data_IF_299284237360
#
_entry.id   IF_299284237360
#
_cell.length_a   1.000
_cell.length_b   1.000
_cell.length_c   1.000
_cell.angle_alpha   90.00
_cell.angle_beta   90.00
_cell.angle_gamma   90.00
#
_symmetry.space_group_name_H-M   'P 1'
#
loop_
_entity.id
_entity.type
_entity.pdbx_description
1 polymer ?
#
# COMPACT_ATOMS: atom_id res chain seq x y z
N UNK A 1 -13.10 7.21 33.82
CA UNK A 1 -14.49 7.90 33.40
C UNK A 1 -14.26 7.80 31.52
N UNK A 2 -13.31 8.08 31.30
CA UNK A 2 -12.97 7.70 30.05
C UNK A 2 -13.00 6.40 29.23
N UNK A 3 -12.38 5.68 29.62
CA UNK A 3 -12.41 3.94 29.55
C UNK A 3 -13.52 3.25 29.21
N UNK A 4 -14.72 3.59 30.52
CA UNK A 4 -15.87 2.66 30.30
C UNK A 4 -16.56 3.54 28.83
N UNK A 5 -16.66 5.02 29.05
CA UNK A 5 -17.31 5.44 27.16
C UNK A 5 -17.11 4.90 26.16
N UNK A 6 -15.27 4.63 26.03
CA UNK A 6 -15.39 3.90 24.72
C UNK A 6 -15.19 2.18 24.58
N UNK A 7 -15.52 1.79 26.15
CA UNK A 7 -15.80 0.55 25.90
C UNK A 7 -17.48 0.22 25.71
N UNK A 8 -18.23 1.02 26.07
CA UNK A 8 -20.20 1.20 26.23
C UNK A 8 -19.97 1.39 24.63
N UNK A 9 -19.43 2.06 24.15
CA UNK A 9 -18.96 2.27 22.07
C UNK A 9 -18.57 1.32 21.87
N UNK A 10 -17.48 0.92 21.65
CA UNK A 10 -17.06 -0.36 21.32
C UNK A 10 -18.33 -2.03 21.06
N UNK A 11 -18.83 -1.87 22.41
CA UNK A 11 -19.46 -2.70 22.51
C UNK A 11 -20.56 -2.82 21.84
N UNK A 12 -21.01 -1.51 21.24
CA UNK A 12 -22.37 -1.37 20.93
C UNK A 12 -22.35 -1.42 19.06
N UNK A 13 -20.75 -1.12 18.75
CA UNK A 13 -20.58 -1.13 17.53
C UNK A 13 -19.49 -2.65 16.98
N UNK A 14 -19.91 -3.69 18.18
CA UNK A 14 -19.08 -4.93 17.85
C UNK A 14 -17.48 -4.30 16.92
N UNK A 15 -17.16 -3.21 17.74
CA UNK A 15 -15.75 -3.39 17.35
C UNK A 15 -14.43 -3.60 18.33
N UNK A 16 -13.33 -3.46 18.49
CA UNK A 16 -12.45 -3.43 19.36
C UNK A 16 -11.95 -2.41 19.63
N UNK A 17 -11.58 -2.23 21.25
CA UNK A 17 -11.34 -0.82 21.73
C UNK A 17 -10.20 -0.06 20.69
N UNK A 18 -9.21 -1.00 20.79
CA UNK A 18 -8.16 -0.54 20.15
C UNK A 18 -8.56 0.17 18.81
N UNK A 19 -9.61 -0.39 17.71
CA UNK A 19 -10.18 -0.16 16.15
C UNK A 19 -10.53 1.15 16.48
N UNK A 20 -11.43 1.05 17.75
CA UNK A 20 -12.17 2.39 17.89
C UNK A 20 -11.20 3.72 18.43
N UNK A 21 -10.46 3.12 19.28
CA UNK A 21 -9.11 4.07 19.44
C UNK A 21 -8.61 5.04 17.77
N UNK A 22 -8.37 3.92 17.39
CA UNK A 22 -7.39 4.08 16.06
C UNK A 22 -8.22 5.23 15.06
N UNK A 23 -9.86 4.61 14.96
CA UNK A 23 -10.32 5.38 14.13
C UNK A 23 -10.71 7.14 14.96
N UNK A 24 -10.64 7.20 15.98
CA UNK A 24 -10.92 8.40 16.35
C UNK A 24 -9.27 9.10 16.24
N UNK A 25 -8.74 8.55 16.71
CA UNK A 25 -6.91 9.36 16.20
C UNK A 25 -7.12 9.74 14.48
N UNK A 26 -7.43 9.30 13.63
CA UNK A 26 -7.00 8.86 12.62
C UNK A 26 -8.06 10.59 12.06
N UNK A 27 -9.10 10.51 12.69
CA UNK A 27 -10.38 11.74 12.79
C UNK A 27 -9.93 12.92 13.50
N UNK A 28 -9.07 12.84 14.85
CA UNK A 28 -8.31 13.76 15.08
C UNK A 28 -7.45 14.48 14.40
N UNK A 29 -6.87 13.57 13.09
CA UNK A 29 -6.14 14.78 12.11
C UNK A 29 -6.35 15.52 11.75
N UNK A 30 -7.79 14.97 10.85
CA UNK A 30 -8.45 16.92 10.59
C UNK A 30 -8.67 18.35 11.59
N UNK A 31 -9.25 18.13 12.49
CA UNK A 31 -9.24 19.55 13.46
C UNK A 31 -7.61 19.70 13.64
N UNK A 32 -6.45 18.73 13.66
CA UNK A 32 -5.01 19.11 13.95
C UNK A 32 -4.80 19.98 12.31
N UNK A 33 -5.31 19.48 11.37
CA UNK A 33 -4.85 19.82 10.20
C UNK A 33 -5.57 21.39 9.91
N UNK A 34 -6.50 21.62 10.20
CA UNK A 34 -7.31 22.34 9.98
C UNK A 34 -6.35 23.94 11.05
N UNK A 35 -6.08 23.66 12.43
CA UNK A 35 -5.41 24.17 13.38
C UNK A 35 -4.19 24.76 12.92
N UNK A 36 -3.46 23.50 12.02
CA UNK A 36 -2.15 23.95 11.15
C UNK A 36 -2.60 24.88 10.10
N UNK A 37 -3.21 24.54 9.46
CA UNK A 37 -3.76 25.58 8.47
C UNK A 37 -3.76 27.13 8.48
N UNK A 38 -4.20 27.22 9.79
CA UNK A 38 -5.16 28.94 9.95
C UNK A 38 -3.64 29.23 11.15
N UNK A 39 -3.05 28.24 11.60
CA UNK A 39 -2.01 29.16 12.83
C UNK A 39 -0.48 29.19 12.13
N UNK A 40 -0.28 28.19 11.59
CA UNK A 40 1.15 27.69 11.24
C UNK A 40 1.69 27.53 9.58
N UNK A 41 0.97 27.35 9.18
CA UNK A 41 1.31 27.01 7.62
C UNK A 41 1.55 28.48 7.08
N UNK A 42 2.80 28.45 5.92
CA UNK A 42 3.69 29.20 5.87
C UNK A 42 4.68 30.02 7.02
N UNK A 43 4.53 29.50 7.73
CA UNK A 43 5.16 30.39 9.28
C UNK A 43 6.34 29.52 9.61
N UNK A 44 6.97 29.61 10.13
CA UNK A 44 8.63 29.09 10.31
C UNK A 44 8.27 27.84 10.37
N UNK A 45 9.65 27.08 9.83
CA UNK A 45 9.46 25.72 9.92
C UNK A 45 10.06 24.65 10.91
N UNK A 46 10.45 25.15 11.79
CA UNK A 46 11.07 24.99 13.34
C UNK A 46 9.67 24.59 13.93
N UNK A 47 8.50 25.84 13.90
CA UNK A 47 7.54 26.07 14.89
C UNK A 47 6.51 25.04 14.14
N UNK A 48 6.60 24.17 12.81
CA UNK A 48 5.72 23.48 12.53
C UNK A 48 6.13 21.94 12.62
N UNK A 49 7.38 21.59 12.22
CA UNK A 49 8.06 20.61 12.68
C UNK A 49 8.13 20.25 14.22
N UNK A 50 8.18 21.29 15.68
CA UNK A 50 7.44 21.08 16.26
C UNK A 50 6.21 20.20 16.59
N UNK A 51 5.26 20.83 15.91
CA UNK A 51 3.55 21.16 16.35
C UNK A 51 3.43 19.57 15.35
N UNK A 52 4.07 19.34 14.74
CA UNK A 52 3.81 17.76 13.70
C UNK A 52 4.41 16.79 14.70
N UNK A 53 5.26 17.04 15.23
CA UNK A 53 5.84 16.14 15.96
C UNK A 53 5.43 15.70 17.37
N UNK A 54 5.02 17.02 18.09
CA UNK A 54 4.08 17.17 19.13
C UNK A 54 2.82 16.44 19.23
N UNK A 55 2.35 16.71 18.06
CA UNK A 55 0.50 15.99 17.73
C UNK A 55 0.66 14.66 17.42
N UNK A 56 1.78 14.25 16.64
CA UNK A 56 1.70 12.91 16.63
C UNK A 56 2.67 12.03 17.75
N UNK A 57 3.13 12.73 18.32
CA UNK A 57 4.22 12.16 19.67
C UNK A 57 2.33 11.55 20.57
N UNK A 58 1.75 12.65 20.97
CA UNK A 58 0.66 12.73 21.81
C UNK A 58 -0.70 11.80 21.07
N UNK A 59 -1.03 11.51 19.92
CA UNK A 59 -1.50 10.26 18.92
C UNK A 59 -0.98 9.12 19.73
N UNK A 60 0.35 8.82 19.46
CA UNK A 60 1.15 7.67 20.02
C UNK A 60 1.03 7.36 21.00
N UNK A 61 1.25 8.29 22.03
CA UNK A 61 0.72 7.80 23.33
C UNK A 61 -0.89 7.34 23.59
N UNK A 62 -1.33 7.96 22.99
CA UNK A 62 -2.99 7.91 23.20
C UNK A 62 -3.08 6.38 22.67
N UNK A 63 -2.62 5.98 21.85
CA UNK A 63 -2.95 4.54 21.29
C UNK A 63 -1.95 3.82 21.56
N UNK A 64 -1.06 3.84 22.14
CA UNK A 64 -0.19 2.97 22.53
C UNK A 64 0.95 2.98 23.96
N UNK A 65 0.67 4.05 24.57
CA UNK A 65 1.28 4.13 25.84
C UNK A 65 3.04 4.31 26.00
N UNK A 66 3.49 3.71 26.60
CA UNK A 66 5.01 3.53 26.68
C UNK A 66 5.42 2.95 25.52
N UNK A 67 4.65 1.73 24.74
CA UNK A 67 5.20 1.48 23.82
C UNK A 67 5.58 2.39 22.28
N UNK A 68 5.34 3.56 22.63
CA UNK A 68 6.37 4.44 21.61
C UNK A 68 7.44 4.71 21.57
N UNK A 69 8.28 4.52 22.78
CA UNK A 69 9.75 4.23 22.92
C UNK A 69 10.26 3.14 21.98
N UNK A 70 9.31 2.08 21.50
CA UNK A 70 10.00 1.59 20.41
C UNK A 70 10.06 2.21 19.17
N UNK A 71 8.96 2.93 18.53
CA UNK A 71 9.61 4.23 17.35
C UNK A 71 10.05 4.86 17.85
N UNK A 72 10.68 5.58 18.63
CA UNK A 72 11.34 6.88 19.37
C UNK A 72 12.79 6.49 19.28
N UNK A 73 12.77 4.78 19.49
CA UNK A 73 14.69 4.58 19.58
C UNK A 73 14.69 3.82 18.02
N UNK A 74 13.92 3.62 17.21
CA UNK A 74 13.96 4.22 15.79
C UNK A 74 14.16 5.07 15.42
N UNK A 75 13.73 6.03 15.17
CA UNK A 75 14.14 7.04 14.77
C UNK A 75 15.43 7.67 15.11
N UNK A 76 15.65 7.58 16.94
CA UNK A 76 16.97 7.73 17.26
C UNK A 76 17.98 7.37 16.86
N UNK A 77 18.16 5.90 16.83
CA UNK A 77 18.91 5.34 15.76
C UNK A 77 19.45 5.56 14.53
N UNK A 78 18.30 5.71 13.87
CA UNK A 78 18.08 5.98 12.21
C UNK A 78 18.92 7.39 12.05
N UNK A 79 18.45 8.79 13.05
CA UNK A 79 19.54 9.40 13.08
C UNK A 79 20.74 9.66 12.79
N UNK A 80 21.14 9.11 14.47
CA UNK A 80 22.79 8.88 14.59
C UNK A 80 23.42 7.68 13.58
N UNK A 81 22.98 6.81 13.00
CA UNK A 81 23.67 6.77 11.82
C UNK A 81 23.72 7.21 10.73
N UNK A 82 22.79 7.79 10.44
CA UNK A 82 22.71 9.09 9.30
C UNK A 82 23.72 10.48 9.72
N UNK A 83 23.69 10.84 10.90
CA UNK A 83 24.91 11.28 11.12
C UNK A 83 26.51 11.45 11.38
N UNK A 84 26.67 10.05 11.89
CA UNK A 84 28.20 10.05 11.62
C UNK A 84 28.51 9.20 10.64
N UNK A 85 27.88 8.86 9.37
CA UNK A 85 27.95 8.01 8.43
C UNK A 85 27.46 8.27 7.17
N UNK A 86 26.71 9.60 7.08
CA UNK A 86 25.95 10.27 6.36
C UNK A 86 25.67 9.66 5.39
N UNK A 87 25.23 9.90 3.65
CA UNK A 87 24.36 9.26 2.63
C UNK A 87 25.47 8.72 2.26
N UNK A 88 26.25 7.36 3.14
CA UNK A 88 26.92 6.20 2.30
C UNK A 88 25.98 4.91 2.32
N UNK A 89 26.60 3.68 1.59
CA UNK A 89 26.47 2.65 1.42
C UNK A 89 25.91 1.73 2.46
N UNK A 90 26.96 1.85 3.54
CA UNK A 90 27.15 1.45 4.87
C UNK A 90 25.72 1.82 5.91
N UNK A 91 25.42 3.51 5.46
CA UNK A 91 24.56 4.03 6.67
C UNK A 91 23.16 3.10 6.06
N UNK A 92 23.03 3.30 4.94
CA UNK A 92 21.35 2.23 4.53
C UNK A 92 21.76 0.80 4.79
N UNK A 93 22.81 0.02 4.82
CA UNK A 93 22.81 -1.39 4.80
C UNK A 93 22.20 -1.78 6.46
N UNK A 94 23.27 -0.64 7.60
CA UNK A 94 23.09 -0.31 8.92
C UNK A 94 21.44 -0.43 9.67
N UNK A 95 20.88 0.71 8.43
CA UNK A 95 19.52 0.84 8.59
C UNK A 95 18.34 0.34 8.46
N UNK A 96 18.56 -0.06 7.10
CA UNK A 96 17.62 -1.76 6.31
C UNK A 96 17.68 -2.71 7.59
N UNK A 97 19.06 -3.53 7.86
CA UNK A 97 18.77 -4.36 8.85
C UNK A 97 18.51 -4.49 10.43
N UNK A 98 19.18 -2.98 10.85
CA UNK A 98 18.22 -2.94 12.16
C UNK A 98 16.96 -2.65 11.90
N UNK A 99 16.07 -1.49 10.81
CA UNK A 99 14.52 -1.40 11.06
C UNK A 99 13.61 -2.69 10.91
N UNK A 100 14.17 -3.59 10.07
CA UNK A 100 13.45 -4.58 9.65
C UNK A 100 13.61 -5.89 10.76
N UNK A 101 14.87 -5.94 11.37
CA UNK A 101 14.97 -6.73 12.78
C UNK A 101 14.30 -6.22 13.62
N UNK A 102 14.39 -5.18 14.07
CA UNK A 102 13.50 -4.26 14.75
C UNK A 102 11.86 -4.71 15.12
N UNK A 103 11.52 -4.45 13.91
CA UNK A 103 9.84 -4.86 13.62
C UNK A 103 9.94 -6.08 13.12
N UNK A 104 10.38 -7.03 12.95
CA UNK A 104 10.66 -8.24 12.93
C UNK A 104 10.53 -9.05 14.37
N UNK A 105 11.28 -8.52 14.99
CA UNK A 105 11.17 -8.88 16.56
C UNK A 105 10.05 -8.47 17.21
N UNK A 106 9.60 -6.82 16.95
CA UNK A 106 8.38 -6.80 17.22
C UNK A 106 7.19 -7.96 17.18
N UNK A 107 6.82 -7.95 15.78
CA UNK A 107 6.19 -9.20 15.41
C UNK A 107 6.13 -10.30 16.08
N UNK A 108 7.29 -10.72 16.12
CA UNK A 108 7.80 -12.21 17.06
C UNK A 108 7.82 -12.22 18.91
N UNK A 109 7.43 -11.10 19.28
CA UNK A 109 7.40 -10.86 20.51
C UNK A 109 5.63 -10.62 20.96
N UNK A 110 4.64 -10.49 19.78
CA UNK A 110 3.60 -9.58 19.89
C UNK A 110 2.28 -10.30 19.13
N UNK A 111 3.06 -11.00 17.83
CA UNK A 111 2.23 -11.42 17.37
C UNK A 111 1.00 -12.46 17.73
N UNK A 112 -0.41 -12.45 17.74
CA UNK A 112 -0.95 -13.58 17.68
C UNK A 112 -1.69 -14.15 16.43
N UNK A 113 -2.84 -15.17 16.67
CA UNK A 113 -3.27 -15.60 15.48
C UNK A 113 -4.48 -14.87 14.76
N UNK A 114 -4.41 -14.06 15.22
CA UNK A 114 -5.64 -12.80 14.92
C UNK A 114 -5.38 -11.61 14.30
N UNK A 115 -5.73 -10.52 13.62
CA UNK A 115 -4.97 -9.57 13.11
C UNK A 115 -5.25 -8.26 14.36
N UNK A 116 -3.76 -8.12 14.77
CA UNK A 116 -3.85 -6.79 15.75
C UNK A 116 -3.54 -5.62 15.39
N UNK A 117 -4.48 -4.82 16.33
CA UNK A 117 -4.01 -3.31 16.56
C UNK A 117 -2.93 -2.98 17.30
N UNK A 118 -2.10 -3.06 17.45
CA UNK A 118 -0.49 -2.93 18.27
C UNK A 118 0.56 -1.63 17.64
N UNK A 119 1.48 -1.42 18.51
CA UNK A 119 2.82 -0.45 17.94
C UNK A 119 3.68 -1.15 16.57
N UNK A 120 3.58 -2.23 16.63
CA UNK A 120 4.21 -3.05 15.37
C UNK A 120 3.18 -2.14 13.90
N UNK A 121 2.24 -1.66 14.16
CA UNK A 121 1.13 -1.36 13.05
C UNK A 121 1.87 -0.14 12.27
N UNK A 122 2.12 1.38 13.43
CA UNK A 122 2.19 2.61 12.59
C UNK A 122 3.91 2.03 12.52
N UNK A 123 4.93 1.40 13.09
CA UNK A 123 6.21 0.58 13.39
C UNK A 123 6.60 0.07 11.59
N UNK A 124 5.60 -0.71 10.92
CA UNK A 124 5.79 -1.61 9.98
C UNK A 124 5.46 0.07 8.77
N UNK A 125 4.86 0.69 8.27
CA UNK A 125 5.07 2.16 7.80
C UNK A 125 6.39 2.88 8.48
N UNK A 126 6.69 2.71 9.50
CA UNK A 126 8.04 3.41 9.81
C UNK A 126 9.11 3.17 9.38
N UNK A 127 9.14 1.59 9.41
CA UNK A 127 10.66 1.03 9.35
C UNK A 127 11.08 1.58 7.42
N UNK A 128 9.61 1.25 6.43
CA UNK A 128 10.04 1.30 5.20
C UNK A 128 10.28 3.10 5.06
N UNK A 129 9.61 3.82 5.91
CA UNK A 129 10.12 5.46 6.02
C UNK A 129 11.27 5.55 5.79
N UNK A 130 11.68 5.23 7.03
CA UNK A 130 13.26 5.69 7.86
C UNK A 130 14.30 5.07 6.80
N UNK A 131 14.00 3.12 6.16
CA UNK A 131 14.96 2.89 5.04
C UNK A 131 15.09 4.11 4.21
N UNK A 132 13.75 3.92 3.26
CA UNK A 132 13.66 5.05 2.42
C UNK A 132 14.39 6.12 2.60
N UNK A 133 14.84 7.02 3.65
CA UNK A 133 15.18 7.97 3.82
C UNK A 133 16.97 7.89 3.88
N UNK A 134 16.99 6.76 4.06
CA UNK A 134 18.91 6.80 3.99
C UNK A 134 18.62 6.53 2.65
N UNK A 135 18.07 5.99 1.86
CA UNK A 135 18.44 5.66 0.09
C UNK A 135 18.55 6.87 -0.25
N UNK A 136 17.84 7.71 0.12
CA UNK A 136 17.10 9.13 -0.69
C UNK A 136 18.47 9.84 -0.26
N UNK A 137 19.15 10.01 0.93
CA UNK A 137 20.23 10.60 1.33
C UNK A 137 21.39 9.97 0.38
N UNK A 138 21.40 8.70 0.07
CA UNK A 138 22.66 7.91 -0.41
C UNK A 138 22.84 8.18 -1.99
N UNK A 139 21.64 8.62 -2.32
CA UNK A 139 21.50 8.84 -3.57
C UNK A 139 21.37 10.35 -3.80
N UNK A 140 21.30 11.34 -2.87
CA UNK A 140 21.80 12.73 -2.97
C UNK A 140 23.29 13.40 -2.93
N UNK A 141 23.96 11.78 -3.10
CA UNK A 141 25.35 12.09 -2.88
C UNK A 141 25.99 11.79 -4.71
N UNK A 142 25.19 11.10 -5.42
CA UNK A 142 25.22 11.00 -6.87
C UNK A 142 25.44 12.01 -7.77
N UNK A 143 25.84 12.22 -8.74
CA UNK A 143 25.92 13.03 -9.64
C UNK A 143 24.13 13.20 -10.51
N UNK A 144 23.71 13.94 -10.60
CA UNK A 144 22.28 14.16 -11.37
C UNK A 144 22.02 13.19 -12.50
N UNK A 145 23.22 13.12 -12.71
CA UNK A 145 23.41 11.92 -14.34
C UNK A 145 22.35 10.55 -14.11
N UNK A 146 23.92 10.19 -12.90
CA UNK A 146 23.51 9.30 -12.54
C UNK A 146 22.19 8.60 -12.12
N UNK A 147 21.03 9.29 -11.92
CA UNK A 147 19.85 9.02 -10.58
C UNK A 147 19.25 9.06 -12.07
N UNK A 148 17.90 7.97 -11.89
CA UNK A 148 16.59 7.87 -12.72
C UNK A 148 15.66 9.43 -12.55
N UNK A 149 14.49 9.35 -13.14
CA UNK A 149 13.91 10.37 -12.98
C UNK A 149 12.94 10.39 -11.74
N UNK A 150 12.71 9.08 -11.29
CA UNK A 150 12.25 8.93 -9.66
C UNK A 150 13.21 9.34 -8.64
N UNK A 151 14.78 8.93 -8.60
CA UNK A 151 15.55 9.25 -7.78
C UNK A 151 15.49 10.16 -7.24
N UNK A 152 15.75 11.51 -8.66
CA UNK A 152 15.84 13.12 -8.47
C UNK A 152 14.66 13.75 -7.86
N UNK A 153 13.48 13.19 -7.93
CA UNK A 153 12.52 13.96 -7.45
C UNK A 153 12.16 13.30 -6.19
N UNK A 154 13.27 12.61 -5.30
CA UNK A 154 13.39 12.20 -3.72
C UNK A 154 14.56 12.01 -3.87
N UNK A 155 15.18 12.42 -3.95
CA UNK A 155 17.48 12.66 -3.71
C UNK A 155 17.46 13.75 -2.03
N UNK A 156 18.24 13.71 -1.18
CA UNK A 156 18.36 14.53 -0.35
C UNK A 156 19.59 15.04 -0.37
N UNK A 157 20.01 16.34 -0.83
CA UNK A 157 21.28 16.96 -1.11
C UNK A 157 21.84 17.00 0.73
N UNK A 158 21.37 17.17 1.40
CA UNK A 158 20.98 17.97 2.78
C UNK A 158 21.02 16.81 3.61
N UNK A 159 21.82 16.79 4.74
CA UNK A 159 21.16 15.61 5.82
C UNK A 159 19.75 16.20 6.93
N UNK A 160 18.65 15.88 6.66
CA UNK A 160 17.79 16.28 7.47
C UNK A 160 18.21 16.31 9.33
N UNK A 161 17.75 17.27 9.91
CA UNK A 161 17.87 17.05 11.43
C UNK A 161 17.22 16.10 12.11
N UNK A 162 17.76 16.08 13.35
CA UNK A 162 16.90 15.42 14.35
C UNK A 162 15.11 15.46 14.40
N UNK A 163 14.83 17.13 14.53
CA UNK A 163 13.54 17.83 14.76
C UNK A 163 12.81 17.28 13.42
N UNK A 164 13.53 17.28 12.22
CA UNK A 164 12.93 17.10 11.01
C UNK A 164 12.38 15.81 10.60
N UNK A 165 13.33 14.62 10.80
CA UNK A 165 13.18 13.65 10.75
C UNK A 165 11.76 13.14 12.45
N UNK A 166 11.90 13.75 13.26
CA UNK A 166 11.27 13.46 14.41
C UNK A 166 9.21 13.94 13.18
N UNK A 167 9.26 14.85 13.46
CA UNK A 167 8.10 15.28 12.65
C UNK A 167 7.99 14.81 11.72
N UNK A 168 9.10 14.43 10.51
CA UNK A 168 8.19 13.56 9.16
C UNK A 168 8.09 12.26 9.83
N UNK A 169 8.55 12.27 10.76
CA UNK A 169 7.77 10.31 11.28
C UNK A 169 6.68 10.28 12.17
N UNK A 170 6.50 11.78 13.04
CA UNK A 170 5.46 11.75 13.74
C UNK A 170 3.93 12.33 13.03
N UNK A 171 4.07 12.48 12.02
CA UNK A 171 3.14 13.22 11.26
C UNK A 171 1.85 13.13 11.44
N UNK A 172 1.30 13.69 12.14
CA UNK A 172 0.07 13.62 12.32
C UNK A 172 -1.36 13.03 11.51
N UNK A 173 -1.49 13.57 10.34
CA UNK A 173 -2.21 12.55 9.46
C UNK A 173 -1.68 11.39 8.90
N UNK A 174 -0.23 10.69 9.12
CA UNK A 174 0.02 9.43 8.46
C UNK A 174 1.04 8.89 9.70
N UNK A 175 0.93 8.82 10.42
CA UNK A 175 1.79 8.09 11.38
C UNK A 175 1.26 6.75 11.24
N UNK A 176 -0.17 6.87 11.77
CA UNK A 176 -0.43 5.47 11.88
C UNK A 176 -0.71 4.39 11.11
N UNK A 177 -1.27 4.54 10.33
CA UNK A 177 -1.88 3.95 9.16
C UNK A 177 -0.88 4.04 7.11
N UNK A 178 -0.07 5.10 7.24
CA UNK A 178 0.12 6.02 6.19
C UNK A 178 -1.06 7.07 5.85
N UNK A 179 -0.21 7.44 4.85
CA UNK A 179 0.43 7.04 3.51
C UNK A 179 1.34 6.86 3.81
N UNK A 180 2.46 6.03 3.27
CA UNK A 180 3.91 6.35 2.82
C UNK A 180 4.46 7.54 2.14
N UNK A 181 4.98 8.44 2.01
CA UNK A 181 6.09 9.42 1.19
C UNK A 181 7.13 9.69 1.71
N UNK A 182 8.22 10.50 0.97
CA UNK A 182 9.44 10.72 0.98
C UNK A 182 9.78 11.64 1.90
N UNK A 183 10.94 12.18 2.47
CA UNK A 183 11.43 12.92 3.39
C UNK A 183 11.16 14.41 2.22
N UNK A 184 11.70 14.74 1.19
CA UNK A 184 11.55 15.18 -0.01
C UNK A 184 10.26 16.17 0.03
N UNK A 185 9.41 15.27 -0.29
CA UNK A 185 7.86 15.82 -0.13
C UNK A 185 7.51 16.27 1.05
N UNK A 186 7.75 16.06 2.54
CA UNK A 186 7.78 16.65 3.88
C UNK A 186 8.26 17.68 3.59
N UNK A 187 9.64 17.63 3.80
CA UNK A 187 10.26 18.93 3.59
C UNK A 187 10.17 20.10 2.33
N UNK A 188 9.52 19.79 1.20
CA UNK A 188 8.81 20.76 0.17
C UNK A 188 7.73 21.00 1.00
N UNK A 189 7.00 20.47 1.86
CA UNK A 189 5.67 20.85 1.50
C UNK A 189 6.01 21.86 3.06
N UNK A 190 6.60 21.61 4.19
CA UNK A 190 6.95 22.25 5.09
C UNK A 190 7.42 23.65 4.81
N UNK A 191 8.83 24.17 3.74
CA UNK A 191 9.36 24.80 3.08
C UNK A 191 8.07 25.78 2.26
N UNK A 192 7.04 25.25 2.20
CA UNK A 192 5.87 25.80 0.84
C UNK A 192 6.30 26.19 -0.24
N UNK A 193 7.20 24.86 -0.74
CA UNK A 193 7.50 24.64 -2.24
C UNK A 193 6.78 23.30 -2.70
N UNK A 194 5.50 24.17 -3.58
CA UNK A 194 4.49 23.04 -4.30
C UNK A 194 5.84 22.62 -5.82
N UNK A 195 6.82 21.32 -5.68
CA UNK A 195 6.85 21.27 -6.81
C UNK A 195 5.99 20.90 -8.24
N UNK A 196 6.31 21.51 -9.49
CA UNK A 196 5.55 20.83 -10.08
C UNK A 196 6.58 20.55 -11.27
N UNK A 197 6.35 19.35 -11.82
CA UNK A 197 7.13 18.91 -12.68
C UNK A 197 6.40 19.08 -14.26
N UNK A 198 6.90 20.41 -14.56
CA UNK A 198 6.89 20.82 -16.71
C UNK A 198 6.96 19.13 -17.26
N UNK A 199 5.59 18.78 -17.82
CA UNK A 199 6.19 17.80 -18.89
C UNK A 199 7.02 17.85 -19.87
N UNK A 200 6.89 18.82 -20.30
CA UNK A 200 7.47 19.84 -22.02
C UNK A 200 8.67 20.01 -21.84
N UNK A 201 9.16 20.73 -20.33
CA UNK A 201 10.56 21.25 -20.10
C UNK A 201 10.93 20.17 -18.69
N UNK A 202 12.06 20.14 -18.40
CA UNK A 202 12.34 19.12 -17.45
C UNK A 202 13.07 19.88 -16.15
N UNK A 203 12.48 21.14 -16.42
CA UNK A 203 12.35 21.64 -15.13
C UNK A 203 11.49 22.03 -14.24
N UNK A 204 11.72 22.08 -12.95
CA UNK A 204 10.72 22.12 -11.44
C UNK A 204 10.45 23.59 -11.85
N UNK A 205 9.07 24.12 -11.99
CA UNK A 205 8.71 25.31 -11.41
C UNK A 205 8.38 25.27 -9.69
N UNK A 206 8.87 26.10 -8.84
CA UNK A 206 7.95 26.07 -7.38
C UNK A 206 7.09 27.00 -7.51
N UNK A 207 6.14 26.65 -7.17
CA UNK A 207 4.76 27.45 -6.98
C UNK A 207 4.19 27.35 -5.29
N UNK A 208 4.59 28.64 -4.98
CA UNK A 208 4.15 29.00 -3.10
C UNK A 208 3.09 29.40 -2.85
N UNK A 209 1.63 28.78 -4.09
CA UNK A 209 0.29 28.83 -3.93
C UNK A 209 -0.76 27.86 -3.25
N UNK A 210 -1.25 28.56 -1.70
CA UNK A 210 -1.95 27.42 -0.76
C UNK A 210 -3.07 27.17 -1.57
N UNK A 211 -3.34 26.04 -2.57
CA UNK A 211 -4.53 25.95 -3.23
C UNK A 211 -5.42 25.49 -1.93
N UNK A 212 -6.77 25.39 -2.23
CA UNK A 212 -8.11 25.09 -1.47
C UNK A 212 -8.02 23.74 -1.42
N UNK A 213 -7.44 23.09 -0.33
CA UNK A 213 -7.39 21.24 -0.33
C UNK A 213 -8.50 21.01 0.73
N UNK A 214 -9.64 21.37 1.05
CA UNK A 214 -10.33 21.64 2.63
C UNK A 214 -11.13 20.97 1.95
N UNK A 215 -11.66 21.39 0.77
CA UNK A 215 -13.18 20.46 -0.12
C UNK A 215 -12.69 18.95 -0.54
N UNK A 216 -11.49 19.26 -1.13
CA UNK A 216 -10.94 17.72 -1.65
C UNK A 216 -10.59 16.79 -0.22
N UNK A 217 -9.94 17.21 0.66
CA UNK A 217 -10.37 16.36 1.78
C UNK A 217 -10.80 15.85 2.36
N UNK A 218 -12.17 16.91 2.68
CA UNK A 218 -13.03 16.05 3.03
C UNK A 218 -14.02 15.30 2.31
N UNK A 219 -13.97 15.75 1.10
CA UNK A 219 -14.66 14.48 0.02
C UNK A 219 -13.99 13.28 0.18
N UNK A 220 -12.62 13.23 0.34
CA UNK A 220 -11.69 11.82 0.60
C UNK A 220 -12.21 11.54 1.84
N UNK A 221 -12.08 11.64 2.92
CA UNK A 221 -12.96 11.43 4.31
C UNK A 221 -13.80 10.95 4.17
N UNK A 222 -15.25 11.29 3.34
CA UNK A 222 -16.71 11.38 3.57
C UNK A 222 -16.82 9.65 2.81
N UNK A 223 -15.46 9.47 1.09
CA UNK A 223 -15.41 8.05 0.65
C UNK A 223 -15.00 7.26 1.65
N UNK A 224 -13.90 7.57 2.76
CA UNK A 224 -13.75 6.69 3.54
C UNK A 224 -14.90 6.25 4.66
N UNK A 225 -16.07 7.16 4.79
CA UNK A 225 -16.95 6.85 5.67
C UNK A 225 -17.73 5.39 5.27
N UNK A 226 -18.20 6.01 3.19
CA UNK A 226 -19.03 4.74 3.16
C UNK A 226 -18.20 3.63 2.60
N UNK A 227 -16.51 3.43 2.49
CA UNK A 227 -16.38 2.20 2.55
C UNK A 227 -16.40 1.49 4.36
N UNK A 228 -16.23 2.29 5.03
CA UNK A 228 -16.54 1.71 6.83
C UNK A 228 -17.74 1.33 6.75
N UNK A 229 -18.85 1.97 6.41
CA UNK A 229 -19.94 1.42 6.63
C UNK A 229 -20.36 0.23 5.83
N UNK A 230 -19.84 -0.20 4.43
CA UNK A 230 -19.96 -1.10 3.46
C UNK A 230 -19.01 -2.02 4.17
N UNK A 231 -17.59 -2.09 4.84
CA UNK A 231 -16.86 -2.58 5.87
C UNK A 231 -18.09 -3.62 6.67
N UNK A 232 -18.82 -2.77 7.42
CA UNK A 232 -19.44 -3.14 8.99
C UNK A 232 -20.76 -4.20 8.12
N UNK A 233 -21.63 -3.34 7.01
CA UNK A 233 -22.61 -4.39 6.76
C UNK A 233 -21.90 -5.89 5.97
N UNK A 234 -21.03 -5.36 5.55
CA UNK A 234 -20.13 -7.01 4.64
C UNK A 234 -19.64 -7.74 5.27
N UNK A 235 -19.03 -7.41 7.09
CA UNK A 235 -18.41 -8.31 7.92
C UNK A 235 -19.17 -9.05 8.75
N UNK A 236 -20.68 -8.18 8.72
CA UNK A 236 -22.04 -8.77 9.28
C UNK A 236 -22.72 -9.67 8.88
N UNK A 237 -22.74 -9.93 7.78
CA UNK A 237 -23.25 -10.90 6.55
C UNK A 237 -22.18 -11.88 6.73
N UNK A 238 -21.01 -11.33 5.50
CA UNK A 238 -20.04 -12.93 5.39
C UNK A 238 -18.80 -12.38 6.71
N UNK A 239 -18.87 -13.08 7.98
CA UNK A 239 -18.01 -13.11 9.02
C UNK A 239 -17.36 -14.06 8.79
N UNK A 240 -15.39 -13.60 8.57
CA UNK A 240 -14.69 -14.60 8.49
C UNK A 240 -14.82 -16.05 9.37
N UNK A 241 -15.06 -16.22 10.31
CA UNK A 241 -15.92 -17.62 10.92
C UNK A 241 -17.12 -18.65 9.89
N UNK A 242 -17.44 -17.33 8.70
CA UNK A 242 -18.51 -18.12 8.27
C UNK A 242 -17.69 -19.10 7.64
N UNK A 243 -16.76 -18.90 6.93
CA UNK A 243 -16.06 -19.51 5.69
C UNK A 243 -15.16 -20.62 6.46
N UNK A 244 -15.74 -20.81 7.88
CA UNK A 244 -15.04 -22.26 8.46
C UNK A 244 -16.01 -22.64 8.79
N UNK A 245 -17.05 -22.86 8.23
CA UNK A 245 -18.70 -23.24 9.03
C UNK A 245 -19.15 -23.96 8.10
N UNK A 246 -19.28 -25.44 8.57
CA UNK A 246 -20.47 -26.17 7.68
C UNK A 246 -21.35 -25.60 6.85
N UNK A 247 -22.06 -24.50 7.17
CA UNK A 247 -23.43 -24.18 6.43
C UNK A 247 -22.20 -23.56 5.13
N UNK A 248 -21.30 -22.69 4.83
CA UNK A 248 -20.51 -22.86 4.15
C UNK A 248 -19.97 -23.62 3.18
N UNK A 249 -19.63 -24.95 3.72
CA UNK A 249 -19.43 -25.97 3.46
C UNK A 249 -20.66 -26.43 2.15
N UNK A 250 -21.98 -26.13 2.80
CA UNK A 250 -23.07 -26.80 2.16
C UNK A 250 -23.25 -26.51 0.86
N UNK A 251 -22.46 -25.12 0.61
CA UNK A 251 -22.84 -23.91 -0.53
C UNK A 251 -22.42 -25.13 -1.80
N UNK A 252 -23.22 -24.90 -2.87
CA UNK A 252 -22.47 -24.86 -4.43
C UNK A 252 -21.16 -24.30 -4.39
N UNK A 253 -20.31 -25.62 -5.64
CA UNK A 253 -19.20 -25.09 -5.66
C UNK A 253 -18.94 -23.45 -6.17
N UNK A 254 -19.84 -23.04 -7.26
CA UNK A 254 -19.87 -21.87 -7.59
C UNK A 254 -20.24 -20.95 -6.42
N UNK A 255 -21.05 -21.10 -5.88
CA UNK A 255 -21.28 -20.00 -4.94
C UNK A 255 -20.39 -20.08 -3.83
N UNK A 256 -19.81 -20.95 -3.79
CA UNK A 256 -18.43 -20.35 -2.47
C UNK A 256 -17.52 -20.12 -2.87
N UNK A 257 -17.56 -19.97 -4.51
CA UNK A 257 -16.34 -18.94 -5.14
C UNK A 257 -16.31 -17.77 -5.05
N UNK A 258 -17.76 -17.43 -4.93
CA UNK A 258 -18.62 -16.18 -5.05
C UNK A 258 -18.57 -15.31 -3.66
N UNK A 259 -18.66 -16.55 -2.73
CA UNK A 259 -18.69 -15.79 -1.66
C UNK A 259 -17.26 -15.37 -0.97
N UNK A 260 -16.20 -16.65 -1.82
CA UNK A 260 -15.11 -16.07 -1.11
C UNK A 260 -14.27 -14.69 -1.76
N UNK A 261 -15.16 -14.49 -3.45
CA UNK A 261 -14.80 -13.09 -3.99
C UNK A 261 -15.15 -12.12 -3.43
N UNK A 262 -16.24 -11.97 -2.70
CA UNK A 262 -17.20 -10.99 -2.06
C UNK A 262 -16.63 -10.21 -0.79
N UNK A 263 -16.19 -11.50 0.10
CA UNK A 263 -15.72 -11.89 1.58
C UNK A 263 -14.23 -11.20 1.43
N UNK A 264 -13.52 -11.66 0.42
CA UNK A 264 -12.22 -10.46 0.05
C UNK A 264 -12.18 -9.37 -0.30
N UNK A 265 -13.26 -9.24 -1.15
CA UNK A 265 -13.36 -7.27 -1.40
C UNK A 265 -13.85 -6.78 -0.04
N UNK A 266 -14.49 -7.38 0.79
CA UNK A 266 -14.78 -6.69 1.72
C UNK A 266 -13.74 -6.31 2.82
N UNK A 267 -13.24 -7.77 3.45
CA UNK A 267 -11.74 -7.72 4.36
C UNK A 267 -10.63 -6.57 3.84
N UNK A 268 -10.54 -6.16 2.07
CA UNK A 268 -9.88 -4.87 1.93
C UNK A 268 -10.62 -3.71 2.22
N UNK A 269 -11.74 -3.46 2.68
CA UNK A 269 -12.52 -2.50 3.27
C UNK A 269 -11.98 -1.88 4.16
N UNK A 270 -11.49 -2.64 5.25
CA UNK A 270 -11.27 -2.32 6.48
C UNK A 270 -9.86 -1.42 6.43
N UNK A 271 -9.20 -1.67 4.98
CA UNK A 271 -7.66 -0.84 5.36
C UNK A 271 -8.25 0.40 4.53
N UNK A 272 -8.89 0.40 3.37
CA UNK A 272 -9.51 1.16 2.17
C UNK A 272 -10.06 2.28 2.91
N UNK A 273 -11.38 2.06 4.22
CA UNK A 273 -11.59 3.06 5.16
C UNK A 273 -10.53 4.37 5.77
N UNK A 274 -9.94 3.61 6.35
CA UNK A 274 -8.41 3.97 7.21
C UNK A 274 -7.59 4.58 6.25
N UNK A 275 -7.06 4.64 4.94
CA UNK A 275 -6.54 4.99 3.97
C UNK A 275 -7.21 6.36 3.53
N UNK A 276 -8.59 6.19 3.00
CA UNK A 276 -9.34 6.92 2.62
C UNK A 276 -9.36 8.09 3.81
N UNK A 277 -9.75 8.24 4.94
CA UNK A 277 -9.89 8.54 5.56
C UNK A 277 -8.40 9.76 5.99
N UNK A 278 -7.12 8.35 6.22
CA UNK A 278 -5.67 9.38 6.68
C UNK A 278 -5.31 10.11 5.35
N UNK A 279 -5.68 9.58 3.89
CA UNK A 279 -5.50 10.54 3.01
C UNK A 279 -6.10 11.97 2.96
N UNK A 280 -7.42 11.83 3.03
CA UNK A 280 -8.07 12.98 3.52
C UNK A 280 -7.53 13.89 4.18
N UNK A 281 -7.20 13.52 5.26
CA UNK A 281 -6.58 14.46 6.42
C UNK A 281 -4.98 14.76 5.77
N UNK A 282 -4.15 14.36 5.40
CA UNK A 282 -2.55 14.54 4.91
C UNK A 282 -3.72 15.52 3.31
N UNK A 283 -4.59 15.57 2.97
CA UNK A 283 -4.63 16.49 1.83
C UNK A 283 -5.33 18.08 2.27
N UNK A 284 -5.62 17.57 3.80
CA UNK A 284 -6.24 19.10 4.40
C UNK A 284 -5.04 19.96 4.77
N UNK A 285 -4.16 19.01 4.80
CA UNK A 285 -3.04 19.83 5.78
C UNK A 285 -2.14 20.42 4.40
N UNK A 286 -2.35 19.65 2.90
CA UNK A 286 -1.66 20.27 1.69
C UNK A 286 -0.66 19.73 1.14
N UNK A 287 -0.14 18.11 2.09
CA UNK A 287 0.78 17.36 1.83
C UNK A 287 0.77 16.52 0.50
N UNK A 288 -0.76 16.21 0.06
CA UNK A 288 -0.80 15.68 -0.97
C UNK A 288 -0.61 16.06 -2.38
N UNK A 289 -1.30 17.96 -2.48
CA UNK A 289 -0.90 18.33 -3.88
C UNK A 289 0.46 17.64 -4.25
N UNK A 290 0.05 17.71 -6.06
CA UNK A 290 1.10 16.73 -7.10
C UNK A 290 0.69 17.46 -8.24
N UNK A 291 0.95 18.73 -8.24
CA UNK A 291 0.85 19.86 -9.32
C UNK A 291 -0.60 20.53 -9.82
N UNK A 292 -1.07 20.75 -11.03
CA UNK A 292 -2.09 20.77 -12.18
C UNK A 292 -2.34 19.50 -12.88
N UNK A 293 -3.64 19.30 -13.41
CA UNK A 293 -4.06 18.47 -14.65
C UNK A 293 -3.87 19.23 -15.33
N UNK A 294 -4.62 18.79 -17.08
CA UNK A 294 -4.58 18.98 -18.24
C UNK A 294 -5.41 20.80 -18.03
N UNK A 295 -6.00 20.75 -17.40
CA UNK A 295 -7.54 21.68 -17.27
C UNK A 295 -6.90 22.61 -15.99
N UNK A 296 -5.60 22.94 -15.52
CA UNK A 296 -4.88 23.86 -14.65
C UNK A 296 -5.65 23.31 -13.59
N UNK A 297 -6.42 22.34 -12.90
CA UNK A 297 -7.14 21.78 -11.15
C UNK A 297 -5.68 21.15 -11.01
N UNK A 298 -5.74 21.95 -9.39
CA UNK A 298 -4.98 21.17 -8.37
C UNK A 298 -5.14 19.51 -8.25
N UNK A 299 -3.95 18.49 -8.39
CA UNK A 299 -3.82 17.06 -8.38
C UNK A 299 -3.74 16.81 -6.68
N UNK A 300 -4.65 16.25 -6.03
CA UNK A 300 -4.11 16.10 -4.26
C UNK A 300 -4.53 14.25 -4.71
N UNK A 301 -3.25 14.17 -5.31
CA UNK A 301 -2.78 12.56 -5.32
C UNK A 301 -1.64 12.35 -4.71
N UNK A 302 -0.76 12.54 -4.48
CA UNK A 302 0.62 12.87 -4.33
C UNK A 302 0.57 11.90 -3.19
N UNK A 303 -0.29 11.55 -2.35
CA UNK A 303 -0.02 10.08 -1.57
C UNK A 303 -1.57 9.48 -1.30
N UNK A 304 -1.63 9.38 -2.20
CA UNK A 304 -3.19 8.14 -2.93
C UNK A 304 -2.75 6.98 -2.59
N UNK A 305 -3.39 6.21 -1.50
CA UNK A 305 -3.06 4.94 -1.14
C UNK A 305 -3.92 3.99 -2.21
N UNK A 306 -4.93 4.36 -2.39
CA UNK A 306 -6.37 3.55 -3.02
C UNK A 306 -6.39 4.33 -4.34
N UNK A 307 -6.83 3.77 -6.00
CA UNK A 307 -7.61 4.18 -6.75
C UNK A 307 -9.13 3.57 -6.70
N UNK A 308 -9.90 3.90 -6.13
CA UNK A 308 -11.18 3.42 -5.77
C UNK A 308 -12.02 2.82 -7.16
N UNK A 309 -11.91 3.84 -8.31
CA UNK A 309 -12.45 3.25 -9.36
C UNK A 309 -11.64 2.24 -10.00
N UNK A 310 -10.70 2.13 -9.97
CA UNK A 310 -9.72 0.98 -10.82
C UNK A 310 -10.00 -0.24 -10.13
N UNK A 311 -9.84 -0.31 -8.65
CA UNK A 311 -9.98 -1.16 -7.74
C UNK A 311 -11.38 -1.48 -7.96
N UNK A 312 -12.48 -1.32 -7.76
CA UNK A 312 -13.66 -2.36 -7.81
C UNK A 312 -14.04 -2.25 -9.39
N UNK A 313 -13.26 -1.88 -10.43
CA UNK A 313 -13.43 -2.40 -11.70
C UNK A 313 -12.41 -3.38 -12.49
N UNK A 314 -11.91 -3.74 -11.48
CA UNK A 314 -10.26 -4.17 -11.71
C UNK A 314 -11.10 -5.68 -13.07
N UNK A 315 -10.68 -5.81 -13.73
CA UNK A 315 -10.48 -6.83 -14.94
C UNK A 315 -9.00 -7.48 -15.20
N UNK A 316 -7.92 -7.15 -14.82
CA UNK A 316 -6.76 -7.81 -14.69
C UNK A 316 -6.82 -7.73 -12.91
N UNK A 317 -5.61 -8.57 -12.80
CA UNK A 317 -5.13 -8.70 -11.18
C UNK A 317 -3.97 -7.30 -11.42
N UNK A 318 -3.37 -7.22 -12.12
CA UNK A 318 -2.59 -5.75 -12.39
C UNK A 318 -3.45 -4.79 -11.88
N UNK A 319 -4.26 -4.53 -12.06
CA UNK A 319 -5.28 -3.54 -11.68
C UNK A 319 -5.52 -3.34 -10.34
N UNK A 320 -5.49 -4.77 -9.58
CA UNK A 320 -5.43 -4.16 -8.37
C UNK A 320 -3.81 -3.95 -7.21
N UNK A 321 -2.87 -4.39 -7.61
CA UNK A 321 -1.82 -3.72 -7.83
C UNK A 321 -1.86 -2.57 -7.94
N UNK A 322 -2.02 -2.05 -9.05
CA UNK A 322 -1.93 -0.43 -9.25
C UNK A 322 -2.91 0.34 -8.42
N UNK A 323 -3.93 -0.19 -7.84
CA UNK A 323 -4.68 0.41 -6.94
C UNK A 323 -5.20 0.61 -5.44
N UNK A 324 -4.34 -0.76 -4.82
CA UNK A 324 -4.62 -1.08 -3.52
C UNK A 324 -2.82 -0.65 -3.15
N UNK A 325 -3.13 -0.52 -1.99
CA UNK A 325 -1.80 0.01 -1.40
C UNK A 325 -0.50 1.04 -2.36
N UNK A 326 -0.92 1.85 -2.93
CA UNK A 326 -0.11 2.26 -4.06
C UNK A 326 1.13 2.68 -3.27
N UNK A 327 1.52 3.67 -2.32
CA UNK A 327 2.36 4.39 -2.44
C UNK A 327 3.49 2.83 -1.52
N UNK A 328 3.35 2.16 -0.90
CA UNK A 328 3.75 0.81 -0.40
C UNK A 328 4.42 -0.29 -1.51
N UNK A 329 3.62 -0.12 -2.77
CA UNK A 329 3.89 -1.10 -4.02
C UNK A 329 4.99 -0.02 -4.67
N UNK A 330 4.86 1.70 -4.34
CA UNK A 330 5.71 2.69 -5.37
C UNK A 330 7.39 2.63 -4.29
N UNK A 331 7.20 2.14 -3.24
CA UNK A 331 8.04 1.93 -2.12
C UNK A 331 9.01 0.80 -2.49
N UNK A 332 8.22 0.08 -2.85
CA UNK A 332 9.14 -1.61 -3.04
C UNK A 332 9.72 -1.50 -4.70
N UNK A 333 8.63 -0.95 -5.58
CA UNK A 333 9.34 -0.80 -7.17
C UNK A 333 10.58 0.16 -7.06
N UNK A 334 10.78 1.22 -6.42
CA UNK A 334 12.07 2.06 -6.30
C UNK A 334 13.23 1.40 -5.26
N UNK A 335 12.47 1.05 -4.21
CA UNK A 335 13.83 1.01 -2.93
C UNK A 335 14.22 -0.40 -3.38
N UNK A 336 13.29 -1.56 -3.67
CA UNK A 336 13.70 -3.18 -4.07
C UNK A 336 13.64 -3.58 -5.24
N UNK A 337 13.04 -3.43 -5.34
CA UNK A 337 12.36 -4.51 -7.42
C UNK A 337 13.67 -3.46 -8.16
N UNK A 338 13.92 -2.05 -8.21
CA UNK A 338 14.75 -1.23 -9.15
C UNK A 338 16.06 -1.60 -8.88
N UNK A 339 16.15 -1.48 -7.81
CA UNK A 339 17.60 -2.37 -6.90
C UNK A 339 18.47 -3.51 -7.06
N UNK A 340 17.35 -4.14 -7.31
CA UNK A 340 17.81 -5.66 -7.30
C UNK A 340 17.94 -5.87 -9.18
N UNK A 341 18.34 -4.69 -9.97
CA UNK A 341 19.02 -4.75 -11.52
C UNK A 341 19.70 -5.55 -11.86
N UNK A 342 20.46 -5.62 -10.50
CA UNK A 342 22.06 -6.40 -10.64
C UNK A 342 21.81 -8.10 -10.99
N UNK A 343 20.89 -8.60 -10.56
CA UNK A 343 19.96 -9.82 -10.65
C UNK A 343 20.09 -9.92 -12.41
N UNK A 344 19.87 -9.37 -13.14
CA UNK A 344 20.03 -9.24 -14.77
C UNK A 344 18.47 -10.03 -14.92
N UNK A 345 17.33 -10.59 -14.30
CA UNK A 345 16.51 -11.07 -13.99
C UNK A 345 14.90 -9.86 -14.11
N UNK A 346 14.26 -9.34 -14.61
CA UNK A 346 12.82 -8.94 -14.14
C UNK A 346 12.18 -9.70 -13.58
N UNK A 347 12.20 -10.84 -13.51
CA UNK A 347 11.27 -12.05 -12.72
C UNK A 347 11.90 -12.27 -11.51
N UNK A 348 13.28 -12.08 -11.21
CA UNK A 348 14.06 -12.60 -9.73
C UNK A 348 13.98 -11.78 -9.18
N UNK A 349 13.95 -10.08 -10.07
CA UNK A 349 13.57 -8.68 -8.96
C UNK A 349 12.23 -9.04 -8.20
N UNK A 350 11.02 -8.87 -9.17
CA UNK A 350 9.23 -9.28 -8.73
C UNK A 350 9.61 -10.32 -7.88
N UNK A 351 10.05 -11.36 -7.92
CA UNK A 351 10.32 -12.36 -6.62
C UNK A 351 10.43 -12.16 -5.40
N UNK A 352 12.05 -11.24 -5.50
CA UNK A 352 12.07 -11.21 -4.18
C UNK A 352 11.86 -9.98 -3.84
N UNK A 353 11.22 -9.09 -4.56
CA UNK A 353 10.36 -7.79 -4.33
C UNK A 353 9.06 -8.82 -3.26
N UNK A 354 8.18 -9.46 -3.75
CA UNK A 354 7.46 -10.41 -2.40
C UNK A 354 7.90 -11.11 -1.96
N UNK A 355 8.86 -11.57 -1.81
CA UNK A 355 9.42 -12.13 -0.84
C UNK A 355 9.24 -11.12 -0.05
N UNK A 356 10.44 -9.75 0.07
CA UNK A 356 10.32 -8.99 0.82
C UNK A 356 9.35 -8.60 1.56
N UNK A 357 8.25 -7.94 0.32
CA UNK A 357 6.96 -7.97 1.35
C UNK A 357 5.88 -8.83 2.16
N UNK A 358 6.27 -10.58 1.95
CA UNK A 358 5.95 -11.13 3.03
C UNK A 358 6.39 -11.46 4.31
N UNK A 359 7.83 -10.99 4.29
CA UNK A 359 8.56 -11.11 5.54
C UNK A 359 8.31 -9.66 6.09
N UNK A 360 8.24 -8.60 5.51
CA UNK A 360 7.93 -7.13 5.92
C UNK A 360 6.47 -7.03 6.72
N UNK A 361 5.53 -8.35 6.21
CA UNK A 361 4.27 -8.38 6.77
C UNK A 361 4.49 -9.35 8.17
N UNK A 362 5.38 -10.17 8.23
CA UNK A 362 5.83 -10.72 9.66
C UNK A 362 5.88 -12.38 9.19
N UNK A 363 5.74 -13.23 10.22
CA UNK A 363 6.13 -14.58 10.08
C UNK A 363 4.80 -15.51 9.70
N UNK A 364 4.18 -15.23 9.82
CA UNK A 364 2.67 -16.04 9.62
C UNK A 364 3.08 -16.34 8.13
N UNK A 365 2.61 -18.13 7.87
CA UNK A 365 2.48 -18.64 6.76
C UNK A 365 2.08 -18.27 6.18
N UNK A 366 0.28 -17.29 6.33
CA UNK A 366 -0.33 -16.82 5.27
C UNK A 366 0.13 -15.96 4.27
N UNK A 367 0.82 -14.81 4.50
CA UNK A 367 1.74 -14.08 4.16
C UNK A 367 2.50 -14.65 3.12
N UNK A 368 3.14 -15.24 3.20
CA UNK A 368 4.02 -16.10 2.14
C UNK A 368 3.79 -16.42 0.98
N UNK A 369 2.25 -17.69 1.55
CA UNK A 369 1.48 -17.95 0.47
C UNK A 369 0.76 -16.81 -0.44
N UNK A 370 0.16 -15.72 0.40
CA UNK A 370 -0.22 -14.81 -0.30
C UNK A 370 0.35 -13.92 -1.14
N UNK A 371 1.58 -13.57 -1.09
CA UNK A 371 2.05 -12.97 -2.11
C UNK A 371 2.75 -14.15 -3.32
N UNK A 372 3.15 -15.29 -2.76
CA UNK A 372 3.47 -16.74 -3.71
C UNK A 372 2.55 -16.82 -4.54
N UNK A 373 0.82 -16.80 -4.11
CA UNK A 373 0.09 -16.66 -5.20
C UNK A 373 0.26 -15.18 -5.98
N UNK A 374 0.11 -14.26 -5.69
CA UNK A 374 0.29 -12.96 -6.06
C UNK A 374 1.24 -13.40 -7.37
N UNK A 375 2.71 -13.96 -6.94
CA UNK A 375 3.80 -13.88 -7.86
C UNK A 375 3.22 -14.80 -9.19
N UNK A 376 2.52 -16.08 -8.93
CA UNK A 376 1.43 -17.28 -9.91
C UNK A 376 1.25 -16.43 -10.47
N UNK A 377 -0.10 -15.72 -9.98
CA UNK A 377 -1.32 -15.29 -10.92
C UNK A 377 -0.32 -14.27 -11.62
N UNK A 378 0.36 -13.07 -11.30
CA UNK A 378 1.30 -12.32 -12.44
C UNK A 378 1.79 -13.14 -13.29
N UNK A 379 2.51 -14.15 -12.91
CA UNK A 379 3.26 -14.44 -14.31
C UNK A 379 2.46 -14.95 -14.98
N UNK A 380 1.27 -15.65 -14.48
CA UNK A 380 -0.14 -16.12 -15.54
C UNK A 380 -0.36 -15.54 -16.30
N UNK A 381 -0.95 -14.22 -16.00
CA UNK A 381 -1.99 -13.31 -16.39
C UNK A 381 -0.41 -12.29 -17.50
N UNK A 382 0.18 -12.12 -17.28
CA UNK A 382 1.35 -11.15 -17.75
C UNK A 382 1.65 -12.32 -19.36
N UNK A 383 1.99 -13.61 -18.92
CA UNK A 383 2.13 -14.37 -20.17
C UNK A 383 1.15 -14.64 -20.96
N UNK A 384 -0.29 -14.79 -21.46
CA UNK A 384 -1.53 -14.97 -21.71
C UNK A 384 -1.67 -13.93 -22.03
N UNK A 385 -1.62 -12.87 -21.00
CA UNK A 385 -1.76 -11.58 -22.44
C UNK A 385 -0.77 -11.34 -23.06
N UNK A 386 0.27 -11.48 -23.08
CA UNK A 386 0.85 -11.40 -24.15
C UNK A 386 0.68 -12.55 -25.82
N UNK A 387 0.09 -13.86 -25.02
CA UNK A 387 -0.27 -14.99 -26.32
C UNK A 387 -1.22 -14.72 -26.60
N UNK A 388 -1.88 -13.94 -26.15
CA UNK A 388 -3.50 -13.38 -26.43
C UNK A 388 -3.45 -12.26 -27.24
N UNK A 389 -2.77 -11.17 -26.97
CA UNK A 389 -2.74 -9.95 -27.68
C UNK A 389 -2.00 -10.47 -29.08
N UNK A 390 -1.02 -11.08 -29.15
CA UNK A 390 -0.52 -12.08 -30.83
C UNK A 390 -1.19 -12.95 -31.11
N UNK A 391 -2.47 -13.11 -31.11
CA UNK A 391 -2.99 -13.62 -31.89
C UNK A 391 -4.70 -12.62 -32.76
N UNK A 392 -3.99 -12.16 -34.07
CA UNK A 392 -4.46 -11.36 -34.90
C UNK A 392 -6.41 -11.65 -35.04
N UNK A 393 -6.48 -13.13 -35.50
CA UNK A 393 -7.76 -13.35 -35.62
C UNK A 393 -9.02 -13.17 -34.01
N UNK A 394 -7.94 -13.13 -32.94
CA UNK A 394 -8.90 -13.15 -31.68
C UNK A 394 -9.18 -11.62 -31.66
N UNK A 395 -7.75 -11.05 -31.80
CA UNK A 395 -7.97 -9.36 -32.26
C UNK A 395 -9.03 -8.76 -32.78
N UNK A 396 -9.01 -9.77 -34.10
CA UNK A 396 -9.80 -8.86 -34.75
C UNK A 396 -11.46 -9.20 -34.49
N UNK A 397 -12.00 -10.59 -34.48
CA UNK A 397 -13.08 -10.64 -33.59
C UNK A 397 -13.67 -9.79 -32.39
N UNK A 398 -12.88 -9.88 -31.55
CA UNK A 398 -13.08 -8.98 -30.41
C UNK A 398 -13.25 -7.15 -30.78
N UNK A 399 -12.35 -7.19 -31.93
CA UNK A 399 -13.12 -5.34 -32.26
C UNK A 399 -14.17 -5.18 -32.81
N UNK A 400 -14.49 -6.23 -34.17
CA UNK A 400 -15.67 -6.12 -34.34
C UNK A 400 -16.70 -6.52 -34.03
N UNK A 401 -16.88 -6.78 -32.64
CA UNK A 401 -18.05 -7.23 -31.62
C UNK A 401 -18.23 -6.77 -30.40
N UNK A 402 -18.70 -5.45 -29.91
CA UNK A 402 -18.78 -5.14 -29.02
C UNK A 402 -19.04 -5.78 -27.90
N UNK A 403 -19.93 -6.28 -28.34
CA UNK A 403 -21.10 -7.43 -27.28
C UNK A 403 -19.66 -8.27 -26.76
N UNK A 404 -19.35 -9.33 -27.63
CA UNK A 404 -17.94 -9.79 -26.94
C UNK A 404 -16.97 -9.72 -26.05
N UNK A 405 -16.73 -8.26 -26.58
CA UNK A 405 -15.64 -7.46 -25.51
C UNK A 405 -16.54 -7.01 -24.16
N UNK A 406 -17.91 -6.20 -24.59
CA UNK A 406 -18.15 -6.42 -22.77
C UNK A 406 -18.45 -7.82 -21.86
N UNK A 407 -18.85 -9.03 -22.98
CA UNK A 407 -18.60 -10.14 -22.25
C UNK A 407 -17.89 -10.68 -21.70
N UNK A 408 -16.48 -10.38 -22.69
CA UNK A 408 -14.87 -11.01 -22.18
C UNK A 408 -14.37 -10.32 -20.93
N UNK A 409 -14.85 -8.88 -20.69
CA UNK A 409 -14.55 -7.87 -19.88
C UNK A 409 -14.91 -8.32 -18.06
N UNK A 410 -16.67 -8.46 -18.35
CA UNK A 410 -17.29 -9.26 -16.91
C UNK A 410 -16.75 -10.61 -16.91
N UNK A 411 -16.39 -10.87 -17.85
CA UNK A 411 -15.84 -12.56 -17.50
C UNK A 411 -14.16 -12.42 -16.90
N UNK A 412 -13.56 -11.44 -17.47
CA UNK A 412 -12.23 -11.26 -16.63
C UNK A 412 -12.82 -10.37 -15.63
N UNK A 413 -13.07 -9.69 -14.87
CA UNK A 413 -13.78 -9.29 -13.90
C UNK A 413 -14.13 -9.91 -12.48
N UNK A 414 -14.80 -10.95 -13.52
CA UNK A 414 -15.52 -12.08 -12.33
C UNK A 414 -14.38 -12.81 -12.04
N UNK A 415 -13.48 -13.67 -13.07
CA UNK A 415 -12.67 -13.92 -12.63
C UNK A 415 -11.62 -13.29 -11.35
N UNK A 416 -11.14 -12.27 -11.70
CA UNK A 416 -10.16 -10.96 -10.80
C UNK A 416 -11.16 -10.98 -9.54
N UNK A 417 -12.04 -10.77 -9.45
CA UNK A 417 -12.83 -10.91 -8.49
C UNK A 417 -12.86 -11.97 -7.32
N UNK A 418 -13.13 -13.38 -8.18
CA UNK A 418 -13.38 -14.31 -7.29
C UNK A 418 -11.72 -14.67 -7.12
N UNK A 419 -10.69 -14.58 -8.08
CA UNK A 419 -9.24 -15.51 -7.42
C UNK A 419 -8.22 -14.34 -6.51
N UNK A 420 -8.80 -12.98 -6.74
CA UNK A 420 -8.71 -12.02 -5.63
C UNK A 420 -8.81 -12.47 -4.49
N UNK A 421 -10.33 -12.85 -4.02
CA UNK A 421 -10.88 -13.22 -3.09
C UNK A 421 -10.11 -14.48 -2.48
N UNK A 422 -9.95 -15.41 -3.35
CA UNK A 422 -8.94 -16.04 -3.31
C UNK A 422 -7.45 -16.57 -2.28
N UNK A 423 -7.03 -15.48 -3.05
CA UNK A 423 -5.81 -15.55 -3.14
C UNK A 423 -5.68 -14.34 -1.40
N UNK A 424 -6.62 -13.68 -1.13
CA UNK A 424 -6.41 -13.40 0.51
C UNK A 424 -6.88 -14.43 1.77
N UNK A 425 -7.38 -15.44 1.12
CA UNK A 425 -7.65 -16.27 2.17
C UNK A 425 -6.68 -16.60 3.12
N UNK A 426 -4.95 -16.75 2.67
CA UNK A 426 -4.30 -17.03 3.07
C UNK A 426 -3.47 -15.89 4.02
N UNK A 427 -3.85 -14.86 3.46
CA UNK A 427 -3.93 -13.53 4.31
C UNK A 427 -4.53 -12.63 5.11
N UNK A 428 -5.65 -13.22 5.21
CA UNK A 428 -6.90 -13.15 6.48
C UNK A 428 -6.40 -14.34 7.72
N UNK A 429 -6.60 -15.11 7.27
CA UNK A 429 -6.65 -16.65 8.30
C UNK A 429 -5.24 -17.24 8.63
N UNK A 430 -3.90 -16.30 8.54
CA UNK A 430 -2.65 -16.27 8.87
C UNK A 430 -2.06 -17.62 9.14
N UNK A 431 -2.72 -18.68 9.28
CA UNK A 431 -2.01 -19.89 9.91
C UNK A 431 -2.75 -20.85 8.87
N UNK A 432 -1.89 -22.34 8.61
CA UNK A 432 -2.36 -23.28 8.23
C UNK A 432 -3.42 -23.63 8.03
N UNK A 433 -3.60 -24.56 9.31
CA UNK A 433 -4.50 -25.19 9.56
C UNK A 433 -6.32 -24.07 9.28
N UNK A 434 -6.40 -23.28 9.09
CA UNK A 434 -7.56 -21.92 8.94
C UNK A 434 -7.24 -21.88 7.22
N UNK A 435 -6.50 -21.78 6.75
CA UNK A 435 -6.59 -21.33 5.53
C UNK A 435 -6.74 -22.46 4.50
N UNK A 436 -5.97 -23.57 4.88
CA UNK A 436 -5.98 -25.15 4.60
C UNK A 436 -7.63 -25.21 4.52
N UNK A 437 -8.51 -24.70 5.52
CA UNK A 437 -9.48 -25.26 5.97
C UNK A 437 -10.34 -24.89 4.42
N UNK A 438 -10.39 -23.57 4.44
CA UNK A 438 -11.56 -22.85 3.69
C UNK A 438 -10.67 -23.19 1.77
N UNK A 439 -9.29 -23.71 1.61
CA UNK A 439 -8.92 -23.77 0.25
C UNK A 439 -9.69 -25.31 -0.11
N UNK A 440 -9.11 -26.50 0.62
CA UNK A 440 -9.98 -27.47 0.39
C UNK A 440 -11.58 -27.74 0.44
N UNK A 441 -11.94 -26.73 1.05
CA UNK A 441 -13.65 -26.29 0.52
C UNK A 441 -13.78 -26.11 -0.40
N UNK A 442 -12.91 -25.55 -1.72
CA UNK A 442 -13.09 -25.36 -3.06
C UNK A 442 -12.18 -26.08 -4.00
N UNK A 443 -12.10 -27.06 -3.27
CA UNK A 443 -10.63 -28.17 -4.20
C UNK A 443 -9.56 -27.87 -4.38
N UNK A 444 -8.88 -26.20 -3.77
CA UNK A 444 -7.55 -26.07 -3.99
C UNK A 444 -7.36 -25.14 -5.82
N UNK A 445 -9.00 -25.24 -6.30
CA UNK A 445 -9.36 -24.54 -7.61
C UNK A 445 -7.80 -23.63 -8.51
N UNK A 446 -7.86 -22.75 -6.79
CA UNK A 446 -7.16 -21.55 -7.57
C UNK A 446 -5.36 -22.15 -8.06
N UNK A 447 -5.04 -22.60 -6.66
CA UNK A 447 -3.77 -23.49 -7.00
C UNK A 447 -3.33 -24.38 -8.23
N UNK A 448 -4.44 -25.31 -8.29
CA UNK A 448 -4.37 -25.98 -9.55
C UNK A 448 -4.20 -25.19 -10.89
N UNK A 449 -5.57 -24.10 -11.07
CA UNK A 449 -5.48 -22.97 -12.19
C UNK A 449 -4.16 -22.05 -12.60
N UNK A 450 -3.23 -21.87 -11.23
CA UNK A 450 -2.37 -21.17 -11.21
C UNK A 450 -0.64 -22.04 -11.04
N UNK A 451 -0.77 -23.01 -10.17
CA UNK A 451 0.25 -23.81 -10.50
C UNK A 451 0.76 -24.57 -11.48
N UNK A 452 -0.46 -24.94 -12.33
CA UNK A 452 -0.46 -26.02 -13.14
C UNK A 452 -0.49 -25.22 -14.56
N UNK A 453 -0.06 -23.88 -14.45
CA UNK A 453 -0.34 -22.83 -15.83
C UNK A 453 1.26 -22.72 -16.59
N UNK A 454 2.22 -22.57 -15.71
CA UNK A 454 3.69 -22.69 -16.69
C UNK A 454 3.65 -23.60 -17.77
N UNK A 455 3.04 -24.76 -17.21
CA UNK A 455 3.11 -26.60 -18.07
C UNK A 455 2.05 -25.87 -19.13
N UNK A 456 1.26 -25.59 -18.88
CA UNK A 456 -0.27 -25.64 -19.58
C UNK A 456 0.37 -24.49 -21.08
N UNK A 457 1.26 -23.10 -20.57
CA UNK A 457 1.59 -22.29 -21.11
C UNK A 457 2.31 -22.61 -22.38
N UNK A 458 3.70 -23.98 -22.15
CA UNK A 458 4.65 -24.27 -22.81
C UNK A 458 3.72 -24.93 -23.94
N UNK A 459 2.65 -26.11 -23.90
CA UNK A 459 1.61 -26.53 -24.80
C UNK A 459 0.81 -25.20 -25.68
N UNK A 460 0.10 -24.15 -25.30
CA UNK A 460 -0.50 -23.09 -25.41
C UNK A 460 0.39 -22.62 -26.67
N UNK A 461 1.51 -21.74 -26.23
CA UNK A 461 3.17 -21.99 -27.14
C UNK A 461 2.77 -22.64 -28.37
N UNK A 462 3.41 -24.08 -27.98
CA UNK A 462 3.57 -25.04 -29.15
C UNK A 462 2.33 -24.48 -30.19
N UNK A 463 0.94 -24.47 -29.37
CA UNK A 463 0.18 -24.97 -30.73
C UNK A 463 -0.50 -23.38 -31.37
N UNK A 464 -0.37 -22.23 -30.26
CA UNK A 464 -0.34 -20.80 -31.16
C UNK A 464 0.62 -20.09 -32.03
N UNK A 465 1.55 -20.25 -31.33
CA UNK A 465 2.50 -19.52 -31.68
C UNK A 465 3.57 -20.47 -32.46
N UNK A 466 3.00 -20.99 -33.94
CA UNK A 466 4.13 -21.81 -34.63
C UNK A 466 4.83 -21.07 -34.86
N UNK A 467 6.07 -21.68 -35.24
CA UNK A 467 6.93 -20.45 -36.19
C UNK A 467 7.35 -20.03 -37.61
N UNK A 468 7.44 -19.06 -37.64
CA UNK A 468 7.49 -18.60 -38.92
C UNK A 468 8.11 -19.32 -39.64
N UNK A 469 8.01 -20.23 -40.86
CA UNK A 469 9.40 -20.79 -41.40
C UNK A 469 10.47 -19.50 -41.18
N UNK A 470 11.51 -20.05 -41.51
CA UNK A 470 12.39 -18.92 -41.70
C UNK A 470 12.21 -19.04 -43.35
N UNK A 471 11.70 -17.85 -44.04
CA UNK A 471 12.35 -17.73 -45.42
C UNK A 471 13.49 -18.20 -45.62
N UNK A 472 13.92 -19.34 -45.68
CA UNK A 472 15.20 -20.28 -47.12
C UNK A 472 15.06 -18.72 -48.24
N UNK A 473 15.87 -18.55 -48.66
CA UNK A 473 16.53 -17.77 -49.66
C UNK A 473 15.81 -16.26 -49.46
#
# INVERSE_FOLDING_TARGET
MSNSILLNISESLNASEAALRLLISILLGLPIALLHRYTLNGKCPVCQHIFFATCGVLICLWNYGLNILHSAATVYVTYRVLKRLGGSSLSVIIIFIFNMAYLLCGYYMTSTDDYDIKWTMPQCVLALRLIGLSFNLLDGQKSEEKLSASQKQVALKEQPTFLEIAAFTYFPGSFLVGPQFSMKRYLDYVHGRYTIIDKDSNSVKEEIELHDCIIPGISRMFLGFIYLICYQLGTSYIPNQYLLSAEFQEQTFFKRLFIIGFWGHVNLYKYICCWLLAEGVCTTFGLTYNGKNKDGRPLWNGCENVKLLKFETASHFNDYILSFNINTNTWCAEYIYKRLKFLGSKIYSQFFTLVFLAVWHGFHSGYYLCFFLEFMIMFAEKDLTQILTKQQKLQSLLKSHPALQILTRILMMMHTFVFMGYSLICFIFLSYPRYNHVYSSVYYCGHIIYLTYPFISVLIKKFFLKKRPKKLE
#
